data_IF_036510906766
#
_entry.id   IF_036510906766
#
_cell.length_a   1.000
_cell.length_b   1.000
_cell.length_c   1.000
_cell.angle_alpha   90.00
_cell.angle_beta   90.00
_cell.angle_gamma   90.00
#
_symmetry.space_group_name_H-M   'P 1'
#
loop_
_entity.id
_entity.type
_entity.pdbx_description
1 polymer ?
#
# COMPACT_ATOMS: atom_id res chain seq x y z
N UNK A 1 -8.27 9.88 78.51
CA UNK A 1 -8.10 11.85 78.69
C UNK A 1 -6.24 11.79 78.59
N UNK A 2 -5.49 12.57 77.71
CA UNK A 2 -4.00 12.88 78.23
C UNK A 2 -2.96 11.64 77.27
N UNK A 3 -2.66 11.97 75.93
CA UNK A 3 -2.11 12.74 75.20
C UNK A 3 -0.45 12.25 76.09
N UNK A 4 0.26 11.77 74.98
CA UNK A 4 0.95 12.26 73.72
C UNK A 4 2.60 12.29 73.99
N UNK A 5 3.25 11.62 73.13
CA UNK A 5 4.75 10.95 73.80
C UNK A 5 5.22 11.49 72.42
N UNK A 6 5.75 12.46 72.03
CA UNK A 6 7.22 12.82 71.46
C UNK A 6 7.81 11.74 70.46
N UNK A 7 7.77 12.72 69.19
CA UNK A 7 8.59 12.29 68.44
C UNK A 7 10.62 11.27 67.89
N UNK A 8 10.97 10.97 67.52
CA UNK A 8 11.60 11.57 66.55
C UNK A 8 11.48 10.92 65.07
N UNK A 9 11.90 11.63 63.80
CA UNK A 9 12.14 11.97 62.46
C UNK A 9 12.92 10.48 62.02
N UNK A 10 12.63 10.54 60.70
CA UNK A 10 13.62 9.74 60.21
C UNK A 10 13.70 8.22 59.78
N UNK A 11 12.94 7.58 59.24
CA UNK A 11 13.25 6.32 58.16
C UNK A 11 12.91 6.65 56.79
N UNK A 12 13.71 7.08 55.90
CA UNK A 12 13.55 6.54 54.38
C UNK A 12 14.36 5.19 54.60
N UNK A 13 13.26 4.84 53.85
CA UNK A 13 13.19 2.94 53.27
C UNK A 13 12.28 2.50 52.61
N UNK A 14 12.87 2.85 50.77
CA UNK A 14 11.90 2.49 50.25
C UNK A 14 11.74 0.84 50.04
N UNK A 15 9.93 0.57 49.67
CA UNK A 15 9.51 -1.22 48.92
C UNK A 15 8.31 -0.89 49.28
N UNK A 16 8.35 -0.16 47.40
CA UNK A 16 6.81 -0.14 47.30
C UNK A 16 6.58 -2.19 46.82
N UNK A 17 6.47 -2.46 47.81
CA UNK A 17 5.35 -4.26 48.26
C UNK A 17 4.46 -4.08 47.32
N UNK A 18 4.38 -4.41 46.12
CA UNK A 18 3.52 -4.53 45.09
C UNK A 18 3.81 -6.19 44.86
N UNK A 19 2.27 -6.69 45.74
CA UNK A 19 2.09 -8.22 45.99
C UNK A 19 1.97 -8.86 44.71
N UNK A 20 2.88 -9.81 45.03
CA UNK A 20 3.15 -11.24 44.18
C UNK A 20 1.78 -11.12 42.85
N UNK A 21 2.11 -11.61 41.86
CA UNK A 21 1.60 -12.79 41.28
C UNK A 21 0.40 -13.45 40.78
N UNK A 22 0.36 -13.21 39.63
CA UNK A 22 0.13 -14.15 38.56
C UNK A 22 0.29 -14.21 37.20
N UNK A 23 1.34 -14.86 36.99
CA UNK A 23 1.60 -15.31 35.57
C UNK A 23 0.24 -15.74 34.63
N UNK A 24 -0.70 -15.07 33.91
CA UNK A 24 -1.07 -15.98 32.61
C UNK A 24 -0.81 -15.44 31.67
N UNK A 25 0.05 -16.01 31.07
CA UNK A 25 0.31 -16.46 29.83
C UNK A 25 -1.10 -17.06 28.92
N UNK A 26 -2.19 -16.01 28.43
CA UNK A 26 -2.44 -16.36 27.50
C UNK A 26 -2.12 -16.47 25.98
N UNK A 27 -2.19 -17.92 25.99
CA UNK A 27 -1.51 -17.82 24.14
C UNK A 27 -2.05 -17.07 23.15
N UNK A 28 -1.63 -16.99 22.32
CA UNK A 28 -1.87 -16.28 20.78
C UNK A 28 -3.02 -16.68 19.85
N UNK A 29 -3.42 -15.71 19.76
CA UNK A 29 -4.07 -15.54 18.77
C UNK A 29 -3.53 -15.56 17.51
N UNK A 30 -3.26 -17.17 17.49
CA UNK A 30 -3.49 -17.35 16.14
C UNK A 30 -3.96 -17.00 14.88
N UNK A 31 -3.65 -15.24 14.43
CA UNK A 31 -4.51 -14.56 13.54
C UNK A 31 -4.45 -15.82 12.04
N UNK A 32 -5.60 -16.80 12.19
CA UNK A 32 -5.55 -17.62 11.00
C UNK A 32 -6.41 -16.62 10.11
N UNK A 33 -5.64 -15.63 9.24
CA UNK A 33 -5.61 -15.31 8.28
C UNK A 33 -5.95 -16.25 7.16
N UNK A 34 -7.01 -17.40 7.51
CA UNK A 34 -7.39 -18.23 6.19
C UNK A 34 -9.09 -17.62 5.84
N UNK A 35 -8.72 -16.84 4.55
CA UNK A 35 -10.03 -16.39 3.76
C UNK A 35 -10.80 -15.78 4.20
N UNK A 36 -10.41 -14.09 4.08
CA UNK A 36 -11.51 -13.41 3.15
C UNK A 36 -10.91 -12.90 2.09
N UNK A 37 -10.35 -13.66 0.97
CA UNK A 37 -10.05 -13.08 -0.18
C UNK A 37 -11.27 -12.01 -1.37
N UNK A 38 -11.81 -11.38 -0.73
CA UNK A 38 -13.60 -11.37 -1.36
C UNK A 38 -13.87 -9.67 -1.81
N UNK A 39 -12.43 -9.36 -0.93
CA UNK A 39 -12.79 -7.94 -1.06
C UNK A 39 -11.34 -7.32 -2.06
N UNK A 40 -9.94 -7.40 -1.25
CA UNK A 40 -8.79 -6.85 -2.55
C UNK A 40 -8.75 -6.97 -3.65
N UNK A 41 -8.93 -8.27 -3.89
CA UNK A 41 -8.08 -8.82 -5.07
C UNK A 41 -9.49 -8.77 -5.93
N UNK A 42 -10.61 -8.76 -5.68
CA UNK A 42 -11.71 -8.61 -6.77
C UNK A 42 -11.72 -7.21 -7.00
N UNK A 43 -11.63 -6.15 -6.03
CA UNK A 43 -11.38 -4.84 -6.57
C UNK A 43 -10.42 -4.21 -7.22
N UNK A 44 -8.62 -5.17 -7.28
CA UNK A 44 -7.67 -4.90 -7.92
C UNK A 44 -8.14 -5.73 -9.65
N UNK A 45 -8.06 -7.08 -9.52
CA UNK A 45 -8.57 -8.32 -10.78
C UNK A 45 -9.34 -8.08 -11.03
N UNK A 46 -10.92 -7.43 -10.97
CA UNK A 46 -12.56 -7.26 -11.04
C UNK A 46 -12.35 -6.54 -12.42
N UNK A 47 -12.11 -5.27 -12.27
CA UNK A 47 -11.43 -4.13 -13.54
C UNK A 47 -10.81 -4.55 -14.30
N UNK A 48 -9.85 -5.19 -14.35
CA UNK A 48 -8.60 -5.94 -15.28
C UNK A 48 -9.36 -6.74 -15.90
N UNK A 49 -10.29 -7.45 -15.27
CA UNK A 49 -11.16 -9.16 -16.12
C UNK A 49 -11.87 -8.30 -17.10
N UNK A 50 -12.43 -7.26 -16.46
CA UNK A 50 -13.62 -6.20 -17.43
C UNK A 50 -13.14 -5.89 -18.40
N UNK A 51 -12.09 -5.43 -18.53
CA UNK A 51 -11.69 -4.35 -20.14
C UNK A 51 -9.75 -5.35 -20.02
N UNK A 52 -10.18 -6.72 -20.03
CA UNK A 52 -8.72 -7.66 -20.46
C UNK A 52 -7.62 -7.06 -21.85
N UNK A 53 -8.49 -6.11 -22.57
CA UNK A 53 -7.55 -5.42 -23.48
C UNK A 53 -6.59 -4.54 -23.39
N UNK A 54 -7.04 -3.52 -22.36
CA UNK A 54 -6.41 -2.22 -21.94
C UNK A 54 -5.80 -3.45 -20.48
N UNK A 55 -6.11 -4.09 -20.24
CA UNK A 55 -4.83 -4.88 -18.61
C UNK A 55 -3.99 -5.35 -19.15
N UNK A 56 -3.99 -5.33 -20.49
CA UNK A 56 -2.26 -6.61 -21.36
C UNK A 56 -1.35 -5.45 -21.31
N UNK A 57 -1.88 -3.83 -21.22
CA UNK A 57 -0.95 -3.11 -21.08
C UNK A 57 -0.84 -1.67 -20.58
N UNK A 58 -2.11 -1.38 -19.25
CA UNK A 58 -2.10 -0.42 -18.19
C UNK A 58 -0.80 -0.29 -17.11
N UNK A 59 -0.35 -1.24 -17.47
CA UNK A 59 1.04 -1.48 -16.00
C UNK A 59 2.05 -1.20 -17.22
N UNK A 60 2.14 -1.09 -18.68
CA UNK A 60 3.43 -0.93 -19.49
C UNK A 60 3.84 0.34 -19.42
N UNK A 61 5.12 1.05 -19.43
CA UNK A 61 5.63 2.26 -19.56
C UNK A 61 4.66 3.03 -21.22
N UNK A 62 4.55 3.86 -20.98
CA UNK A 62 4.08 4.84 -22.45
C UNK A 62 5.15 4.98 -23.31
N UNK A 63 5.52 4.78 -24.61
CA UNK A 63 6.35 5.24 -25.09
C UNK A 63 6.24 5.69 -26.78
N UNK A 64 6.58 6.89 -26.76
CA UNK A 64 6.70 7.87 -28.06
C UNK A 64 6.65 7.34 -29.12
N UNK A 65 5.62 7.58 -30.56
CA UNK A 65 4.88 7.26 -31.10
C UNK A 65 4.43 5.72 -31.12
N UNK A 66 4.02 5.19 -30.42
CA UNK A 66 3.49 3.79 -30.07
C UNK A 66 2.21 4.46 -29.62
N UNK A 67 2.39 5.46 -28.50
CA UNK A 67 1.40 5.71 -27.52
C UNK A 67 1.26 7.09 -27.87
N UNK A 68 -0.37 7.67 -27.08
CA UNK A 68 -0.81 9.11 -27.32
C UNK A 68 -1.91 9.65 -25.70
N UNK A 69 -2.23 10.72 -26.13
CA UNK A 69 -2.77 11.46 -25.11
C UNK A 69 -4.13 10.66 -24.70
N UNK A 70 -5.19 9.70 -25.70
CA UNK A 70 -6.05 9.43 -25.70
C UNK A 70 -5.94 7.51 -24.79
N UNK A 71 -5.02 7.06 -25.04
CA UNK A 71 -4.46 6.08 -24.47
C UNK A 71 -3.79 6.50 -23.57
N UNK A 72 -3.50 7.11 -22.77
CA UNK A 72 -2.98 7.51 -22.01
C UNK A 72 -4.10 8.11 -20.59
N UNK A 73 -5.01 8.37 -21.02
CA UNK A 73 -6.16 8.64 -20.52
C UNK A 73 -6.85 7.22 -20.19
N UNK A 74 -6.87 6.42 -21.22
CA UNK A 74 -8.06 5.29 -21.28
C UNK A 74 -7.13 4.44 -19.63
N UNK A 75 -5.68 4.46 -19.68
CA UNK A 75 -5.12 3.58 -18.80
C UNK A 75 -5.51 4.19 -17.62
N UNK A 76 -5.45 5.30 -17.66
CA UNK A 76 -5.62 6.21 -15.77
C UNK A 76 -6.87 6.01 -15.39
N UNK A 77 -8.07 5.86 -16.31
CA UNK A 77 -9.45 5.43 -15.76
C UNK A 77 -9.49 4.21 -15.17
N UNK A 78 -8.77 3.28 -16.36
CA UNK A 78 -8.25 2.01 -15.81
C UNK A 78 -7.95 2.09 -14.48
N UNK A 79 -6.75 2.53 -14.38
CA UNK A 79 -5.94 2.06 -13.22
C UNK A 79 -6.68 3.00 -12.07
N UNK A 80 -7.23 3.95 -12.38
CA UNK A 80 -8.30 4.79 -11.21
C UNK A 80 -9.54 3.57 -10.56
N UNK A 81 -9.57 2.90 -11.55
CA UNK A 81 -10.99 1.58 -10.74
C UNK A 81 -9.82 0.78 -10.25
N UNK A 82 -9.07 0.26 -10.37
CA UNK A 82 -8.36 -0.75 -9.36
C UNK A 82 -8.24 -0.22 -7.81
N UNK A 83 -9.22 -1.35 -7.29
CA UNK A 83 -8.89 -1.39 -5.29
C UNK A 83 -7.65 -1.64 -4.94
N UNK A 84 -6.29 -1.13 -4.49
CA UNK A 84 -5.36 -1.67 -3.88
C UNK A 84 -5.40 -3.00 -2.69
N UNK A 85 -4.73 -3.68 -3.45
CA UNK A 85 -4.45 -4.78 -2.01
C UNK A 85 -3.09 -3.94 -0.93
N UNK A 86 -3.32 -4.27 0.43
CA UNK A 86 -2.40 -3.63 1.03
C UNK A 86 -0.87 -3.60 0.61
N UNK A 87 -0.46 -4.45 -0.48
CA UNK A 87 0.98 -4.47 -0.69
C UNK A 87 1.31 -3.75 -1.94
N UNK A 88 -0.05 -3.35 -2.62
CA UNK A 88 0.32 -2.53 -3.77
C UNK A 88 -0.20 -1.16 -3.94
N UNK A 89 -0.62 -0.95 -2.51
CA UNK A 89 -0.99 0.56 -2.34
C UNK A 89 -0.30 1.34 -2.62
N UNK A 90 0.97 1.16 -2.57
CA UNK A 90 2.22 3.02 -2.89
C UNK A 90 2.49 2.37 -4.10
N UNK A 91 2.52 1.35 -4.96
CA UNK A 91 3.01 0.95 -5.99
C UNK A 91 1.84 1.68 -7.07
N UNK A 92 0.81 0.88 -6.52
CA UNK A 92 -0.52 1.89 -7.66
C UNK A 92 -0.47 3.32 -7.36
N UNK A 93 -0.64 3.62 -6.26
CA UNK A 93 -0.42 5.70 -6.49
C UNK A 93 0.71 5.86 -6.88
N UNK A 94 1.83 5.17 -6.72
CA UNK A 94 2.76 5.83 -7.60
C UNK A 94 2.52 5.59 -9.44
N UNK A 95 1.97 4.56 -10.25
CA UNK A 95 1.51 4.24 -11.31
C UNK A 95 0.77 5.48 -11.55
N UNK A 96 -0.37 5.31 -10.79
CA UNK A 96 -1.31 6.67 -11.18
C UNK A 96 -0.91 8.14 -11.39
N UNK A 97 -0.08 8.91 -10.34
CA UNK A 97 0.77 9.54 -10.65
C UNK A 97 1.69 9.98 -11.72
N UNK A 98 2.20 8.93 -12.14
CA UNK A 98 2.94 8.84 -13.82
C UNK A 98 1.85 8.96 -14.76
N UNK A 99 0.71 8.38 -14.58
CA UNK A 99 -0.08 8.00 -15.91
C UNK A 99 -0.79 9.56 -16.06
N UNK A 100 -0.93 9.89 -14.44
CA UNK A 100 -1.52 11.48 -14.82
C UNK A 100 -0.61 12.63 -15.13
N UNK A 101 0.83 12.36 -14.69
CA UNK A 101 2.03 13.42 -15.25
C UNK A 101 1.98 13.12 -17.00
N UNK A 102 1.72 11.99 -17.22
CA UNK A 102 1.48 11.47 -18.91
C UNK A 102 0.72 11.75 -19.71
N UNK A 103 -0.69 11.96 -19.27
CA UNK A 103 -1.72 12.63 -19.32
C UNK A 103 -1.52 14.21 -19.68
N UNK A 104 -0.93 14.53 -18.87
CA UNK A 104 -1.21 16.08 -19.22
C UNK A 104 0.22 16.50 -20.05
N UNK A 105 1.38 15.73 -20.57
CA UNK A 105 2.71 16.09 -21.20
C UNK A 105 2.57 14.94 -22.83
N UNK A 106 2.47 13.89 -22.67
CA UNK A 106 2.60 13.35 -23.80
C UNK A 106 2.41 13.74 -25.23
N UNK A 107 1.28 14.63 -25.11
CA UNK A 107 1.19 15.30 -26.64
C UNK A 107 2.11 16.49 -26.45
N UNK A 108 2.37 17.19 -25.87
CA UNK A 108 3.62 18.43 -26.03
C UNK A 108 4.84 18.55 -26.07
N UNK A 109 5.23 17.21 -25.08
CA UNK A 109 6.71 16.56 -24.56
C UNK A 109 6.49 15.63 -24.95
N UNK A 110 6.01 14.38 -25.82
CA UNK A 110 6.42 13.08 -25.88
C UNK A 110 7.60 12.47 -24.90
N UNK A 111 8.81 12.78 -25.46
CA UNK A 111 10.04 12.24 -24.43
C UNK A 111 9.68 12.50 -23.03
N UNK A 112 9.59 13.76 -22.68
CA UNK A 112 9.05 13.80 -21.22
C UNK A 112 8.07 12.65 -20.53
N UNK A 113 7.51 12.08 -20.95
CA UNK A 113 6.73 11.13 -20.55
C UNK A 113 7.46 10.20 -20.08
N UNK A 114 8.22 9.55 -21.40
CA UNK A 114 9.37 8.28 -21.65
C UNK A 114 10.23 8.31 -20.13
N UNK A 115 11.00 9.72 -20.35
CA UNK A 115 12.13 10.20 -19.74
C UNK A 115 11.69 9.90 -17.99
N UNK A 116 10.77 10.80 -17.33
CA UNK A 116 9.57 10.74 -16.35
C UNK A 116 9.60 8.71 -15.50
N UNK A 117 9.23 8.00 -16.70
CA UNK A 117 9.17 6.63 -16.52
C UNK A 117 10.55 5.94 -15.89
N UNK A 118 11.99 6.34 -17.17
CA UNK A 118 13.21 5.45 -16.70
C UNK A 118 14.20 6.41 -15.91
N UNK A 119 13.93 7.70 -16.03
CA UNK A 119 14.90 8.74 -14.51
C UNK A 119 14.27 8.28 -13.48
N UNK A 120 12.82 7.93 -12.91
CA UNK A 120 12.12 7.41 -11.67
C UNK A 120 12.19 5.94 -11.21
N UNK A 121 13.26 5.38 -10.91
CA UNK A 121 13.28 3.61 -10.42
C UNK A 121 12.24 3.59 -9.48
N UNK A 122 11.20 4.48 -8.87
CA UNK A 122 10.24 4.00 -7.96
C UNK A 122 9.00 3.43 -8.71
N UNK A 123 8.84 4.02 -10.46
CA UNK A 123 7.88 3.90 -11.11
C UNK A 123 8.08 2.86 -12.04
N UNK A 124 9.10 2.45 -12.25
CA UNK A 124 10.03 1.52 -12.96
C UNK A 124 9.41 0.25 -11.60
N UNK A 125 9.70 0.09 -10.83
CA UNK A 125 9.20 -0.58 -9.81
C UNK A 125 8.09 -0.66 -9.33
N UNK A 126 7.09 0.16 -9.58
CA UNK A 126 5.36 -0.17 -9.45
C UNK A 126 5.06 -0.15 -10.15
N UNK A 127 5.23 -0.10 -11.71
CA UNK A 127 4.85 -1.05 -13.12
C UNK A 127 5.04 -2.57 -12.94
N UNK A 128 6.84 -2.52 -12.92
CA UNK A 128 6.36 -4.10 -12.64
C UNK A 128 5.75 -4.62 -11.51
N UNK A 129 6.03 -3.98 -10.43
CA UNK A 129 5.24 -4.99 -9.34
C UNK A 129 3.58 -4.85 -9.55
N UNK A 130 3.12 -4.22 -9.86
CA UNK A 130 1.29 -4.46 -10.45
C UNK A 130 1.33 -5.16 -11.66
N UNK A 131 2.12 -5.30 -12.76
CA UNK A 131 2.37 -5.92 -13.90
C UNK A 131 2.21 -7.33 -13.70
N UNK A 132 3.21 -7.47 -12.45
CA UNK A 132 3.35 -8.98 -12.20
C UNK A 132 2.26 -9.66 -11.41
N UNK A 133 1.68 -9.14 -10.47
CA UNK A 133 0.81 -9.44 -9.73
C UNK A 133 -0.98 -9.14 -10.35
N UNK A 134 -0.75 -8.85 -11.54
CA UNK A 134 -1.92 -8.71 -12.52
C UNK A 134 -1.85 -10.32 -13.06
N UNK A 135 -0.16 -10.69 -13.56
CA UNK A 135 0.19 -12.25 -14.05
C UNK A 135 -0.32 -13.54 -13.45
N UNK A 136 0.42 -12.67 -12.30
CA UNK A 136 0.48 -14.42 -11.33
C UNK A 136 -0.58 -14.41 -10.38
N UNK A 137 -1.57 -13.25 -10.19
CA UNK A 137 -2.66 -13.48 -9.46
C UNK A 137 -3.69 -13.22 -10.25
N UNK A 138 -4.58 -12.60 -11.00
CA UNK A 138 -5.63 -11.88 -11.72
C UNK A 138 -5.37 -13.18 -12.91
N UNK A 139 -4.75 -13.66 -13.41
CA UNK A 139 -4.48 -13.94 -14.90
C UNK A 139 -4.55 -15.85 -14.37
N UNK A 140 -4.48 -16.14 -12.96
CA UNK A 140 -4.46 -17.38 -12.69
C UNK A 140 -5.45 -17.85 -12.02
#
# INVERSE_FOLDING_TARGET
>A
MGDGRELPLARLDAMRAATSSSLLVVLGASLILSGCASGGNAGFCGPLHDDSEMAAVVFTPMIPEMNNGDEAEERLELAEKLEPTAELADDLETWRTYLEAVVDTIDDDPAAALAAYNDDAAVAKAGTALSDYYGDVCLM
#
